data_IF_570140696989
#
_entry.id   IF_570140696989
#
_cell.length_a   1.000
_cell.length_b   1.000
_cell.length_c   1.000
_cell.angle_alpha   90.00
_cell.angle_beta   90.00
_cell.angle_gamma   90.00
#
_symmetry.space_group_name_H-M   'P 1'
#
loop_
_entity.id
_entity.type
_entity.pdbx_description
1 polymer ?
#
# COMPACT_ATOMS: atom_id res chain seq x y z
N UNK A 1 16.31 -11.13 -1.42
CA UNK A 1 15.25 -11.54 -2.00
C UNK A 1 13.78 -10.44 -1.97
N UNK A 2 13.29 -9.52 -2.77
CA UNK A 2 12.19 -8.21 -2.46
C UNK A 2 11.25 -9.67 -2.34
N UNK A 3 10.54 -9.74 -0.68
CA UNK A 3 9.69 -9.89 -0.36
C UNK A 3 8.48 -10.77 -1.58
N UNK A 4 8.23 -11.25 -1.87
CA UNK A 4 6.36 -11.65 -2.35
C UNK A 4 5.38 -11.83 -1.10
N UNK A 5 4.34 -11.43 -1.37
CA UNK A 5 3.24 -11.39 -0.50
C UNK A 5 2.72 -12.72 -0.23
N UNK A 6 3.34 -13.98 0.56
CA UNK A 6 3.00 -15.35 0.95
C UNK A 6 2.51 -15.27 2.66
N UNK A 7 1.14 -16.29 2.68
CA UNK A 7 0.68 -16.69 4.00
C UNK A 7 -0.39 -15.38 4.31
N UNK A 8 -1.47 -15.07 3.68
CA UNK A 8 -2.22 -14.38 4.06
C UNK A 8 -3.21 -15.50 4.06
N UNK A 9 -4.34 -15.28 5.06
CA UNK A 9 -5.39 -15.81 4.90
C UNK A 9 -6.45 -15.65 3.55
N UNK A 10 -6.38 -14.26 3.44
CA UNK A 10 -7.18 -13.57 2.41
C UNK A 10 -6.17 -13.16 1.33
N UNK A 11 -6.51 -12.65 0.03
CA UNK A 11 -5.79 -12.26 -0.74
C UNK A 11 -6.48 -12.17 -2.15
N UNK A 12 -6.33 -10.60 -2.60
CA UNK A 12 -7.09 -10.30 -3.73
C UNK A 12 -5.79 -9.57 -4.38
N UNK A 13 -6.58 -9.08 -6.05
CA UNK A 13 -5.94 -8.28 -6.75
C UNK A 13 -7.18 -7.23 -7.25
N UNK A 14 -6.70 -6.22 -7.40
CA UNK A 14 -7.37 -5.28 -7.87
C UNK A 14 -7.15 -4.39 -9.38
N UNK A 15 -7.49 -4.23 -10.17
CA UNK A 15 -6.81 -3.40 -11.41
C UNK A 15 -6.93 -1.50 -11.60
N UNK A 16 -6.42 -1.19 -10.88
CA UNK A 16 -6.41 0.54 -11.57
C UNK A 16 -5.90 0.72 -12.62
N UNK A 17 -6.79 2.33 -12.82
CA UNK A 17 -6.78 2.53 -14.38
C UNK A 17 -5.52 2.23 -15.32
N UNK A 18 -4.04 2.46 -14.80
CA UNK A 18 -2.87 1.82 -15.44
C UNK A 18 -2.74 0.35 -15.47
N UNK A 19 -3.03 -0.32 -16.63
CA UNK A 19 -3.19 -1.42 -17.28
C UNK A 19 -1.63 -2.61 -16.58
N UNK A 20 -0.67 -1.57 -16.22
CA UNK A 20 0.78 -1.96 -16.13
C UNK A 20 0.82 -2.11 -14.19
N UNK A 21 -0.15 -1.59 -13.60
CA UNK A 21 -0.33 -1.96 -12.52
C UNK A 21 -1.54 -2.71 -11.57
N UNK A 22 -1.45 -2.95 -10.53
CA UNK A 22 -2.46 -4.03 -9.69
C UNK A 22 -2.46 -3.75 -8.33
N UNK A 23 -3.17 -3.33 -7.74
CA UNK A 23 -3.61 -3.33 -6.02
C UNK A 23 -3.42 -4.63 -5.76
N UNK A 24 -2.39 -5.46 -5.25
CA UNK A 24 -2.50 -6.68 -4.35
C UNK A 24 -2.64 -6.58 -2.90
N UNK A 25 -3.52 -6.99 -2.43
CA UNK A 25 -4.39 -7.28 -1.35
C UNK A 25 -4.26 -8.52 -0.09
N UNK A 26 -3.90 -8.81 0.75
CA UNK A 26 -3.69 -9.49 1.91
C UNK A 26 -3.99 -8.73 3.22
N UNK A 27 -4.92 -9.47 3.60
CA UNK A 27 -5.74 -9.83 4.84
C UNK A 27 -5.51 -11.12 5.88
N UNK A 28 -5.16 -11.09 6.66
CA UNK A 28 -5.59 -12.25 7.87
C UNK A 28 -6.43 -12.06 8.63
N UNK A 29 -7.75 -13.38 9.61
CA UNK A 29 -8.59 -12.83 9.98
C UNK A 29 -8.89 -14.03 10.86
N UNK A 30 -8.79 -13.29 12.40
CA UNK A 30 -8.90 -13.79 13.40
C UNK A 30 -10.56 -13.54 14.37
N UNK A 31 -11.69 -15.02 13.92
CA UNK A 31 -12.87 -14.66 14.75
C UNK A 31 -13.41 -13.63 13.81
N UNK A 32 -13.25 -12.93 12.53
CA UNK A 32 -14.05 -12.40 11.72
C UNK A 32 -13.42 -10.84 11.79
N UNK A 33 -12.68 -10.63 12.78
CA UNK A 33 -11.65 -9.01 12.86
C UNK A 33 -10.30 -9.39 12.36
N UNK A 34 -10.26 -8.50 11.36
CA UNK A 34 -8.74 -8.39 11.09
C UNK A 34 -7.84 -8.21 11.58
N UNK A 35 -6.77 -8.94 11.81
CA UNK A 35 -5.63 -8.80 12.42
C UNK A 35 -4.37 -7.92 11.84
N UNK A 36 -4.44 -8.35 10.88
CA UNK A 36 -2.94 -7.44 9.99
C UNK A 36 -3.61 -7.58 8.60
N UNK A 37 -3.20 -6.30 7.66
CA UNK A 37 -3.47 -6.34 6.41
C UNK A 37 -1.85 -5.84 5.62
N UNK A 38 -2.01 -6.23 4.48
CA UNK A 38 -1.09 -5.32 3.30
C UNK A 38 -1.96 -4.98 1.77
N UNK A 39 -2.08 -3.69 1.86
CA UNK A 39 -2.36 -2.90 0.91
C UNK A 39 -0.99 -2.54 -0.18
N UNK A 40 -0.84 -3.20 -1.31
CA UNK A 40 0.22 -2.67 -2.09
C UNK A 40 -0.38 -2.56 -3.60
N UNK A 41 0.65 -1.00 -3.92
CA UNK A 41 0.12 -0.67 -5.33
C UNK A 41 1.66 -1.37 -6.04
N UNK A 42 1.44 -2.50 -6.68
CA UNK A 42 2.74 -2.85 -7.75
C UNK A 42 2.40 -2.70 -9.23
N UNK A 43 3.82 -2.37 -9.76
CA UNK A 43 3.56 -2.43 -11.53
C UNK A 43 4.51 -3.64 -11.81
N UNK A 44 4.11 -4.23 -13.50
CA UNK A 44 4.88 -4.98 -14.25
C UNK A 44 6.29 -4.08 -14.38
N UNK A 45 6.88 -5.02 -14.26
CA UNK A 45 8.39 -4.32 -14.46
C UNK A 45 8.81 -4.72 -16.23
N UNK A 46 8.76 -3.68 -17.45
CA UNK A 46 8.74 -3.95 -18.10
C UNK A 46 10.01 -4.41 -18.83
N UNK A 47 10.97 -4.23 -18.47
CA UNK A 47 12.14 -4.79 -18.44
C UNK A 47 12.70 -6.47 -18.27
N UNK A 48 12.04 -6.45 -17.09
CA UNK A 48 11.69 -8.03 -16.97
C UNK A 48 10.16 -8.79 -16.81
N UNK A 49 10.16 -9.74 -17.65
CA UNK A 49 8.07 -9.72 -17.98
C UNK A 49 7.87 -10.41 -17.35
N UNK A 50 8.49 -10.90 -16.25
CA UNK A 50 7.48 -11.34 -15.15
C UNK A 50 8.11 -10.65 -13.66
N UNK A 51 8.53 -9.67 -13.91
CA UNK A 51 9.34 -9.23 -12.41
C UNK A 51 8.31 -8.20 -11.76
N UNK A 52 7.35 -8.04 -10.51
CA UNK A 52 6.58 -7.22 -10.25
C UNK A 52 7.27 -6.45 -9.04
N UNK A 53 7.39 -4.83 -9.22
CA UNK A 53 7.92 -4.02 -8.17
C UNK A 53 6.77 -3.66 -7.89
N UNK A 54 7.14 -3.42 -5.90
CA UNK A 54 6.59 -2.81 -5.17
C UNK A 54 6.67 -1.10 -5.56
N UNK A 55 5.52 -0.61 -5.76
CA UNK A 55 5.85 1.16 -5.68
C UNK A 55 5.28 1.63 -4.60
N UNK A 56 4.03 1.36 -4.00
CA UNK A 56 3.71 1.84 -2.65
C UNK A 56 3.31 0.65 -1.81
N UNK A 57 2.77 0.52 -0.27
CA UNK A 57 2.30 -0.03 0.15
C UNK A 57 1.42 0.36 1.38
N UNK A 58 0.28 0.24 2.14
CA UNK A 58 0.03 0.50 3.55
C UNK A 58 -0.36 -1.01 4.02
N UNK A 59 0.09 -1.04 4.97
CA UNK A 59 0.50 -2.27 5.92
C UNK A 59 -0.04 -1.91 7.85
N UNK A 60 -1.49 -2.59 8.06
CA UNK A 60 -1.02 -2.61 9.58
C UNK A 60 -0.80 -4.24 9.69
N UNK A 61 0.37 -4.57 10.80
CA UNK A 61 0.87 -5.82 11.17
C UNK A 61 1.80 -5.51 12.46
N UNK A 62 0.67 -5.31 13.77
CA UNK A 62 0.94 -4.51 14.89
C UNK A 62 2.08 -5.81 15.73
N UNK A 63 1.66 -6.83 15.42
CA UNK A 63 2.38 -8.59 16.16
C UNK A 63 3.94 -8.47 14.95
N UNK A 64 4.18 -7.63 14.46
CA UNK A 64 5.48 -7.96 13.59
C UNK A 64 6.23 -7.30 13.67
N UNK A 65 7.71 -7.47 14.45
CA UNK A 65 9.03 -6.78 14.63
C UNK A 65 9.25 -5.20 13.77
N UNK A 66 8.91 -5.33 12.70
CA UNK A 66 9.34 -4.37 11.71
C UNK A 66 7.29 -3.94 10.95
N UNK A 67 6.79 -4.54 11.07
CA UNK A 67 5.33 -4.09 11.15
C UNK A 67 5.05 -2.77 11.35
N UNK A 68 3.88 -2.12 11.14
CA UNK A 68 3.12 -0.61 11.77
C UNK A 68 1.57 -1.23 12.12
N UNK A 69 1.39 -0.48 13.19
CA UNK A 69 0.46 0.09 13.76
C UNK A 69 -0.62 0.97 13.66
N UNK A 70 -1.19 1.06 12.35
CA UNK A 70 -1.88 2.29 11.93
C UNK A 70 -3.21 2.95 12.98
N UNK A 71 -3.24 2.07 14.02
CA UNK A 71 -3.94 2.81 14.92
C UNK A 71 -3.58 3.73 15.97
N UNK A 72 -2.37 3.41 15.84
CA UNK A 72 -1.45 4.91 16.38
C UNK A 72 -0.87 5.63 15.94
N UNK A 73 -0.33 5.08 14.81
CA UNK A 73 0.61 5.64 13.54
C UNK A 73 -0.23 6.63 13.02
N UNK A 74 -1.47 6.10 12.62
CA UNK A 74 -2.55 6.97 11.76
C UNK A 74 -1.91 6.32 10.39
N UNK A 75 -3.35 6.01 9.09
CA UNK A 75 -2.57 5.99 7.79
C UNK A 75 -1.66 7.05 6.96
N UNK A 76 -0.22 6.12 6.52
CA UNK A 76 0.41 6.03 6.13
C UNK A 76 0.99 5.77 4.89
N UNK A 77 1.78 6.59 4.15
CA UNK A 77 2.14 5.31 2.76
C UNK A 77 3.11 4.73 2.85
N UNK A 78 4.32 3.91 2.56
CA UNK A 78 5.39 3.67 2.26
C UNK A 78 5.74 3.87 0.93
N UNK A 79 6.84 4.83 0.21
CA UNK A 79 6.89 4.86 -1.21
C UNK A 79 8.77 4.50 -1.41
N UNK A 80 8.02 3.00 -2.54
CA UNK A 80 9.58 2.62 -2.88
C UNK A 80 9.95 3.60 -3.69
N UNK A 81 11.16 4.21 -3.64
CA UNK A 81 12.20 4.71 -4.39
C UNK A 81 12.64 4.04 -5.63
N UNK A 82 13.28 4.75 -6.53
CA UNK A 82 14.01 4.02 -8.13
C UNK A 82 15.00 3.64 -7.39
N UNK A 83 15.80 4.14 -6.23
CA UNK A 83 17.27 3.40 -5.87
C UNK A 83 17.32 2.54 -4.74
N UNK A 84 15.66 1.80 -4.35
CA UNK A 84 14.95 0.86 -3.54
C UNK A 84 14.45 1.98 -2.32
N UNK A 85 15.38 2.35 -1.80
CA UNK A 85 14.93 3.47 -0.25
C UNK A 85 13.35 3.40 -0.47
N UNK A 86 13.15 3.71 1.09
CA UNK A 86 11.71 3.65 1.30
C UNK A 86 11.35 4.89 2.04
N UNK A 87 10.17 5.60 1.60
CA UNK A 87 9.99 6.79 2.25
C UNK A 87 8.12 6.96 1.87
N UNK A 88 8.27 7.35 3.87
CA UNK A 88 6.97 7.39 4.27
C UNK A 88 6.46 8.73 4.16
N UNK A 89 4.92 8.49 3.64
CA UNK A 89 4.23 10.04 3.63
C UNK A 89 2.60 9.74 4.49
N UNK A 90 2.51 10.70 4.24
CA UNK A 90 1.49 10.93 5.66
C UNK A 90 0.18 12.05 4.50
N UNK A 91 -0.89 11.13 4.14
CA UNK A 91 -2.39 11.56 3.39
C UNK A 91 -2.95 13.17 4.59
N UNK A 92 -2.71 13.92 3.91
CA UNK A 92 -3.71 14.90 5.00
C UNK A 92 -5.10 14.80 4.80
N UNK A 93 -5.67 15.47 6.09
CA UNK A 93 -6.84 15.37 6.48
C UNK A 93 -7.31 13.67 6.97
N UNK A 94 -6.58 13.19 7.03
CA UNK A 94 -6.37 11.67 8.29
C UNK A 94 -6.97 11.82 9.38
N UNK A 95 -8.78 10.91 9.26
CA UNK A 95 -9.28 11.20 10.55
C UNK A 95 -8.74 10.33 11.59
N UNK A 96 -7.71 9.09 11.39
CA UNK A 96 -7.24 8.49 12.05
C UNK A 96 -7.56 7.25 11.38
N UNK A 97 -6.58 5.92 11.25
CA UNK A 97 -7.34 4.36 11.15
C UNK A 97 -9.01 4.77 12.14
N UNK A 98 -9.68 4.09 11.48
CA UNK A 98 -11.31 3.83 12.05
C UNK A 98 -11.14 2.33 12.91
N UNK A 99 -11.71 2.40 13.93
CA UNK A 99 -11.67 0.92 14.70
C UNK A 99 -11.62 -0.39 13.89
N UNK A 100 -12.77 0.12 12.52
CA UNK A 100 -12.65 -0.68 11.50
C UNK A 100 -11.54 -0.74 10.80
N UNK A 101 -11.12 -1.86 10.63
CA UNK A 101 -9.31 -1.85 9.99
C UNK A 101 -9.98 -2.74 8.18
N UNK A 102 -11.63 -3.16 8.03
CA UNK A 102 -12.15 -3.97 6.70
C UNK A 102 -12.46 -1.94 6.42
N UNK A 103 -12.57 -1.38 6.49
CA UNK A 103 -13.26 0.12 6.28
C UNK A 103 -11.72 1.04 5.67
N UNK A 104 -10.78 0.68 6.91
CA UNK A 104 -9.55 1.24 6.08
C UNK A 104 -8.93 0.54 5.04
N UNK A 105 -9.11 -0.74 4.36
CA UNK A 105 -8.54 -1.63 3.67
C UNK A 105 -9.45 -1.47 2.48
N UNK A 106 -10.26 -0.54 2.11
CA UNK A 106 -11.52 -0.33 1.45
C UNK A 106 -11.41 1.05 0.85
N UNK A 107 -10.51 1.80 1.49
CA UNK A 107 -9.96 3.27 1.71
C UNK A 107 -9.00 3.25 1.03
N UNK A 108 -8.01 2.17 1.42
CA UNK A 108 -6.58 2.24 0.93
C UNK A 108 -6.47 1.70 -0.57
N UNK A 109 -7.45 0.48 -0.96
CA UNK A 109 -7.60 -0.01 -2.25
C UNK A 109 -8.34 1.25 -3.55
N UNK A 110 -9.03 2.22 -2.57
CA UNK A 110 -9.31 3.67 -3.59
C UNK A 110 -8.44 4.35 -3.70
N UNK A 111 -7.67 4.77 -2.88
CA UNK A 111 -6.59 5.67 -2.26
C UNK A 111 -5.98 5.43 -3.60
N UNK A 112 -5.10 3.61 -3.49
CA UNK A 112 -4.17 3.62 -4.53
C UNK A 112 -5.03 3.47 -6.36
N UNK A 113 -6.15 2.93 -6.35
CA UNK A 113 -6.74 2.65 -7.67
C UNK A 113 -6.60 4.62 -8.29
N UNK A 114 -7.07 5.53 -7.22
CA UNK A 114 -7.86 6.88 -7.73
C UNK A 114 -5.89 8.00 -7.85
N UNK A 115 -5.34 7.70 -7.20
CA UNK A 115 -3.83 8.34 -7.03
C UNK A 115 -2.62 7.24 -7.79
N UNK A 116 -2.94 6.37 -8.51
CA UNK A 116 -1.98 5.18 -9.38
C UNK A 116 -0.67 6.07 -9.52
N UNK A 117 -0.79 7.64 -10.55
CA UNK A 117 -0.71 7.97 -11.18
C UNK A 117 0.53 9.37 -10.18
N UNK A 118 0.61 9.59 -8.82
CA UNK A 118 0.61 10.44 -8.21
C UNK A 118 2.30 9.17 -7.47
N UNK A 119 2.20 7.86 -7.08
CA UNK A 119 3.08 7.22 -6.77
C UNK A 119 3.97 6.73 -7.67
N UNK A 120 3.58 6.34 -8.53
CA UNK A 120 4.36 6.55 -9.73
C UNK A 120 5.56 7.32 -9.97
N UNK A 121 5.05 8.60 -10.30
CA UNK A 121 5.59 9.95 -10.50
C UNK A 121 6.75 10.24 -8.79
N UNK A 122 6.48 10.01 -8.09
CA UNK A 122 7.39 10.01 -6.59
C UNK A 122 8.45 8.49 -7.06
N UNK A 123 7.78 7.17 -7.42
CA UNK A 123 8.66 6.13 -7.20
C UNK A 123 9.67 6.63 -8.61
N UNK A 124 9.31 6.90 -9.66
CA UNK A 124 10.39 7.36 -10.43
C UNK A 124 11.36 8.96 -10.41
N UNK A 125 11.16 9.28 -9.28
CA UNK A 125 11.75 10.57 -9.11
C UNK A 125 11.24 12.05 -9.84
N UNK A 126 10.07 12.14 -10.24
CA UNK A 126 9.80 13.09 -11.18
C UNK A 126 9.01 13.96 -10.39
N UNK A 127 8.59 13.80 -9.14
CA UNK A 127 8.06 14.82 -8.11
C UNK A 127 9.03 13.99 -6.59
N UNK A 128 8.79 15.20 -5.76
CA UNK A 128 8.87 15.30 -4.81
C UNK A 128 7.38 14.50 -3.54
N UNK A 129 7.67 13.17 -2.75
CA UNK A 129 6.13 13.07 -1.84
C UNK A 129 6.01 14.23 -1.11
N UNK A 130 6.05 15.10 -0.93
CA UNK A 130 6.24 16.08 0.30
C UNK A 130 4.54 16.77 -0.10
N UNK A 131 3.91 16.11 -0.53
CA UNK A 131 2.10 16.62 -1.10
C UNK A 131 1.32 15.36 -1.62
N UNK A 132 1.47 14.31 -0.49
CA UNK A 132 0.48 13.13 -0.80
C UNK A 132 -0.94 13.65 -1.15
N UNK A 133 -1.56 12.74 -2.18
CA UNK A 133 -3.53 13.40 -2.25
C UNK A 133 -3.72 13.27 -0.98
N UNK A 134 -4.88 13.83 -0.99
CA UNK A 134 -6.11 13.77 0.28
C UNK A 134 -6.28 12.18 0.53
N UNK A 135 -6.79 11.20 1.80
CA UNK A 135 -7.04 10.19 2.00
C UNK A 135 -9.03 10.66 1.76
N UNK A 136 -9.17 9.08 1.21
CA UNK A 136 -10.77 9.29 0.87
C UNK A 136 -12.15 9.31 1.58
#
# INVERSE_FOLDING_TARGET
MPNSPVGFDLQYVVSPPDERCRVWIGIDVFRGDVQRFLVQLQRRSAAERRTVVQIARIDHNPAGRDGHDLRTEGVHVDVVLRDGDEQTVYPPTNPGVQTDLGATIDQAKRYFRRHTGYFLRVHYGEIEPNDPPPWP
#
